data_IF_153305227026
#
_entry.id   IF_153305227026
#
_cell.length_a   1.000
_cell.length_b   1.000
_cell.length_c   1.000
_cell.angle_alpha   90.00
_cell.angle_beta   90.00
_cell.angle_gamma   90.00
#
_symmetry.space_group_name_H-M   'P 1'
#
loop_
_entity.id
_entity.type
_entity.pdbx_description
1 polymer ?
#
# COMPACT_ATOMS: atom_id res chain seq x y z
N UNK A 1 20.20 -61.10 17.22
CA UNK A 1 20.77 -59.72 17.92
C UNK A 1 20.96 -58.81 16.52
N UNK A 2 21.56 -59.06 14.93
CA UNK A 2 21.55 -58.00 14.65
C UNK A 2 19.93 -57.69 13.85
N UNK A 3 19.22 -58.58 13.56
CA UNK A 3 17.77 -57.66 13.48
C UNK A 3 17.53 -56.83 14.13
N UNK A 4 17.63 -56.40 15.57
CA UNK A 4 16.94 -55.90 16.27
C UNK A 4 17.48 -54.42 15.96
N UNK A 5 18.67 -53.95 15.69
CA UNK A 5 19.60 -52.86 15.01
C UNK A 5 19.02 -52.35 14.15
N UNK A 6 18.88 -52.89 13.26
CA UNK A 6 18.21 -52.30 11.94
C UNK A 6 16.80 -51.98 11.97
N UNK A 7 15.88 -52.55 13.03
CA UNK A 7 14.77 -51.93 13.21
C UNK A 7 14.55 -50.74 13.80
N UNK A 8 15.56 -50.81 14.58
CA UNK A 8 15.81 -49.32 15.34
C UNK A 8 16.25 -48.18 14.82
N UNK A 9 17.07 -48.30 13.64
CA UNK A 9 17.54 -47.54 12.75
C UNK A 9 16.85 -47.07 11.78
N UNK A 10 15.86 -47.78 11.30
CA UNK A 10 14.40 -47.74 10.19
C UNK A 10 13.91 -46.79 10.79
N UNK A 11 12.99 -46.62 12.48
CA UNK A 11 12.14 -46.65 13.10
C UNK A 11 12.89 -44.84 13.26
N UNK A 12 14.06 -44.74 14.11
CA UNK A 12 14.65 -43.89 14.02
C UNK A 12 14.69 -42.69 12.82
N UNK A 13 14.76 -43.22 11.71
CA UNK A 13 14.72 -42.15 10.28
C UNK A 13 13.72 -42.01 9.86
N UNK A 14 12.50 -42.67 10.21
CA UNK A 14 11.12 -42.67 9.97
C UNK A 14 10.77 -40.94 10.86
N UNK A 15 10.91 -41.21 12.61
CA UNK A 15 10.89 -40.50 13.06
C UNK A 15 11.22 -38.77 12.53
N UNK A 16 12.16 -39.16 12.11
CA UNK A 16 13.62 -38.12 11.96
C UNK A 16 12.80 -36.85 10.43
N UNK A 17 11.80 -37.58 9.71
CA UNK A 17 11.15 -36.93 8.42
C UNK A 17 9.54 -36.52 8.99
N UNK A 18 9.31 -36.42 10.15
CA UNK A 18 7.89 -36.40 10.84
C UNK A 18 8.26 -34.98 11.75
N UNK A 19 9.69 -35.07 12.19
CA UNK A 19 9.47 -33.48 12.96
C UNK A 19 10.21 -32.53 11.92
N UNK A 20 10.10 -32.51 10.04
CA UNK A 20 10.30 -31.59 9.51
C UNK A 20 8.86 -31.15 8.72
N UNK A 21 7.75 -30.79 9.47
CA UNK A 21 6.57 -30.41 9.12
C UNK A 21 6.57 -28.25 10.10
N UNK A 22 6.69 -27.99 8.97
CA UNK A 22 7.08 -26.46 9.70
C UNK A 22 5.81 -26.08 10.33
N UNK A 23 6.15 -26.12 11.77
CA UNK A 23 5.18 -25.31 12.53
C UNK A 23 4.90 -24.14 12.01
N UNK A 24 3.97 -23.48 12.03
CA UNK A 24 3.30 -22.06 11.41
C UNK A 24 2.92 -21.71 12.64
N UNK A 25 3.63 -21.92 13.86
CA UNK A 25 3.16 -21.66 15.54
C UNK A 25 3.40 -19.62 15.49
N UNK A 26 3.10 -18.94 14.26
CA UNK A 26 2.91 -17.79 14.63
C UNK A 26 1.94 -16.95 14.06
N UNK A 27 0.89 -17.66 13.45
CA UNK A 27 -0.49 -17.04 12.68
C UNK A 27 -1.38 -16.40 13.11
N UNK A 28 -1.56 -16.17 14.88
CA UNK A 28 -2.24 -15.89 15.51
C UNK A 28 -2.58 -14.56 15.41
N UNK A 29 -1.56 -13.69 15.20
CA UNK A 29 -1.76 -12.04 14.89
C UNK A 29 -1.91 -10.88 13.68
N UNK A 30 -3.46 -11.36 13.64
CA UNK A 30 -4.48 -10.97 12.44
C UNK A 30 -4.13 -9.57 12.44
N UNK A 31 -3.44 -8.84 13.30
CA UNK A 31 -2.96 -7.25 12.77
C UNK A 31 -1.68 -6.94 12.71
N UNK A 32 -0.63 -8.07 12.26
CA UNK A 32 0.53 -8.30 12.55
C UNK A 32 1.03 -9.02 10.87
N UNK A 33 0.52 -9.83 10.08
CA UNK A 33 0.62 -10.63 9.17
C UNK A 33 0.47 -10.22 8.09
N UNK A 34 -0.44 -9.26 7.73
CA UNK A 34 -0.69 -9.76 6.11
C UNK A 34 0.19 -8.82 5.10
N UNK A 35 1.62 -8.37 5.83
CA UNK A 35 2.46 -7.95 5.34
C UNK A 35 3.72 -9.86 4.48
N UNK A 36 3.23 -10.73 5.81
CA UNK A 36 4.07 -11.90 4.89
C UNK A 36 3.09 -12.70 4.14
N UNK A 37 1.44 -12.20 4.08
CA UNK A 37 0.49 -12.81 2.91
C UNK A 37 0.87 -11.89 1.39
N UNK A 38 1.23 -10.98 1.77
CA UNK A 38 1.79 -10.02 0.54
C UNK A 38 3.15 -9.31 0.52
N UNK A 39 4.50 -9.50 0.50
CA UNK A 39 5.11 -8.68 0.14
C UNK A 39 5.66 -7.28 -0.25
N UNK A 40 6.13 -6.54 0.37
CA UNK A 40 5.86 -5.29 -0.18
C UNK A 40 5.43 -4.29 0.48
N UNK A 41 3.82 -4.85 1.01
CA UNK A 41 2.46 -4.31 1.53
C UNK A 41 3.07 -3.80 2.38
N UNK A 42 2.45 -2.11 3.14
CA UNK A 42 2.87 -1.21 3.46
C UNK A 42 1.57 -0.17 4.23
N UNK A 43 1.78 0.35 5.70
CA UNK A 43 0.59 1.26 5.44
C UNK A 43 1.24 2.64 4.49
N UNK A 44 0.32 3.40 4.30
CA UNK A 44 0.87 4.79 3.29
C UNK A 44 0.51 5.63 4.32
N UNK A 45 1.62 6.17 4.76
CA UNK A 45 1.03 7.87 5.74
C UNK A 45 1.31 8.92 4.65
N UNK A 46 0.54 10.12 5.44
CA UNK A 46 -0.31 11.43 4.23
C UNK A 46 0.69 11.97 5.25
N UNK A 47 1.70 12.79 5.13
CA UNK A 47 2.51 13.87 5.50
C UNK A 47 2.29 15.27 4.65
N UNK A 48 1.66 15.71 5.45
CA UNK A 48 1.67 17.50 4.59
C UNK A 48 1.48 18.43 5.83
N UNK A 49 0.73 19.60 5.64
CA UNK A 49 0.55 20.87 6.49
C UNK A 49 0.41 20.30 8.00
N UNK A 50 1.53 20.71 8.76
CA UNK A 50 1.17 20.27 10.26
C UNK A 50 0.38 21.14 10.86
N UNK A 51 -0.62 20.46 11.75
CA UNK A 51 -1.92 20.95 12.17
C UNK A 51 -0.73 20.90 14.06
N UNK A 52 -1.02 22.03 14.44
CA UNK A 52 0.36 22.26 15.63
C UNK A 52 -0.31 21.60 16.77
N UNK A 53 -1.91 21.80 16.33
CA UNK A 53 -2.54 21.60 17.34
C UNK A 53 -2.84 19.82 18.12
N UNK A 54 -2.46 19.17 17.02
CA UNK A 54 -2.67 17.77 16.99
C UNK A 54 -1.78 16.64 16.16
N UNK A 55 -0.62 16.52 16.41
CA UNK A 55 0.20 15.68 15.70
C UNK A 55 -0.40 14.04 15.50
N UNK A 56 -1.38 14.04 14.88
CA UNK A 56 -2.30 13.00 14.47
C UNK A 56 -1.48 12.18 13.43
N UNK A 57 -1.07 10.82 13.18
CA UNK A 57 -0.36 10.08 12.33
C UNK A 57 -1.92 10.34 11.31
N UNK A 58 -1.43 10.33 10.01
CA UNK A 58 -2.55 10.61 9.16
C UNK A 58 -2.28 9.61 7.64
N UNK A 59 -3.28 8.69 7.90
CA UNK A 59 -3.26 7.20 6.78
C UNK A 59 -4.33 6.89 5.44
N UNK A 60 -3.42 6.57 4.49
CA UNK A 60 -4.32 6.75 3.19
C UNK A 60 -5.14 5.74 3.55
N UNK A 61 -6.55 5.42 3.15
CA UNK A 61 -7.72 4.74 3.09
C UNK A 61 -8.92 4.81 2.44
N UNK A 62 -9.63 3.94 1.97
CA UNK A 62 -10.88 4.34 1.26
C UNK A 62 -11.75 4.80 2.27
N UNK A 63 -13.08 5.85 1.44
CA UNK A 63 -13.76 6.50 1.92
C UNK A 63 -14.80 5.05 2.99
N UNK A 64 -15.24 4.16 2.05
CA UNK A 64 -15.77 3.12 2.43
C UNK A 64 -14.91 1.45 3.11
N UNK A 65 -14.93 1.28 3.99
CA UNK A 65 -14.57 0.31 4.47
C UNK A 65 -14.60 -1.31 4.30
N UNK A 66 -13.77 -1.84 3.82
CA UNK A 66 -13.92 -3.41 2.99
C UNK A 66 -14.71 -3.04 1.35
N UNK A 67 -15.01 -2.16 0.59
CA UNK A 67 -15.07 -1.87 -0.42
C UNK A 67 -14.00 -1.13 -1.51
N UNK A 68 -14.36 -1.11 -2.63
CA UNK A 68 -13.14 -0.16 -3.48
C UNK A 68 -14.19 0.82 -3.96
N UNK A 69 -13.09 2.04 -3.67
CA UNK A 69 -13.70 2.96 -3.97
C UNK A 69 -12.62 4.25 -3.40
N UNK A 70 -13.60 5.28 -3.29
CA UNK A 70 -12.50 6.92 -3.66
C UNK A 70 -11.57 6.58 -2.36
N UNK A 71 -10.04 6.96 -2.91
CA UNK A 71 -9.31 6.94 -1.30
C UNK A 71 -9.06 8.22 -0.90
N UNK A 72 -9.00 8.00 0.37
CA UNK A 72 -9.34 9.18 1.32
C UNK A 72 -8.17 9.35 2.31
N UNK A 73 -7.59 10.60 2.92
CA UNK A 73 -7.12 10.09 4.33
C UNK A 73 -7.35 10.00 5.47
N UNK A 74 -7.54 9.81 6.33
CA UNK A 74 -7.82 9.35 7.33
C UNK A 74 -7.06 9.87 8.69
N UNK A 75 -7.30 10.02 10.01
CA UNK A 75 -6.49 9.74 11.27
C UNK A 75 -6.79 8.13 11.98
N UNK A 76 -5.43 8.26 12.75
CA UNK A 76 -5.24 6.98 13.44
C UNK A 76 -6.35 5.90 14.26
N UNK A 77 -7.66 7.38 14.49
CA UNK A 77 -9.03 6.69 14.78
C UNK A 77 -9.73 5.60 14.07
N UNK A 78 -9.22 5.30 13.14
CA UNK A 78 -9.48 4.63 11.74
C UNK A 78 -8.27 3.37 11.63
N UNK A 79 -9.05 1.86 11.85
CA UNK A 79 -7.51 0.69 10.95
C UNK A 79 -6.73 1.17 9.48
N UNK A 80 -5.81 1.33 9.63
CA UNK A 80 -4.57 1.95 8.31
C UNK A 80 -5.03 0.78 7.36
N UNK A 81 -5.25 0.95 5.69
CA UNK A 81 -5.29 -0.22 4.83
C UNK A 81 -3.90 -0.51 4.34
N UNK A 82 -3.27 -1.82 3.89
CA UNK A 82 -2.36 -1.49 3.31
C UNK A 82 -2.28 -1.69 1.68
N UNK A 83 -1.07 -1.26 1.37
CA UNK A 83 -0.81 -0.85 -0.15
C UNK A 83 0.22 -1.35 -0.62
N UNK A 84 0.47 -1.64 -1.43
CA UNK A 84 1.71 -2.28 -2.08
C UNK A 84 2.07 -2.13 -3.92
N UNK A 85 3.52 -1.78 -4.37
CA UNK A 85 3.41 -1.42 -5.62
C UNK A 85 3.95 -3.26 -6.30
N UNK A 86 2.98 -3.70 -7.56
CA UNK A 86 3.58 -4.68 -8.01
C UNK A 86 3.57 -4.17 -9.59
N UNK A 87 4.66 -4.85 -10.53
CA UNK A 87 4.71 -4.66 -11.86
C UNK A 87 3.80 -2.98 -12.45
N UNK A 88 4.76 -1.95 -11.63
CA UNK A 88 4.67 -0.76 -12.08
C UNK A 88 3.36 -0.65 -11.77
N UNK A 89 2.35 -1.14 -10.56
CA UNK A 89 0.71 -0.53 -10.05
C UNK A 89 0.55 -0.98 -9.09
N UNK A 90 0.26 0.17 -8.33
CA UNK A 90 -0.19 0.15 -7.03
C UNK A 90 -1.73 -0.39 -6.38
N UNK A 91 -1.48 -1.12 -5.50
CA UNK A 91 -2.51 -2.30 -5.35
C UNK A 91 -3.03 -1.45 -3.69
N UNK A 92 -4.11 -1.71 -3.19
CA UNK A 92 -5.07 -2.22 -2.06
C UNK A 92 -5.28 -3.45 -1.25
N UNK A 93 -4.57 -3.93 -0.50
CA UNK A 93 -4.73 -5.03 0.26
C UNK A 93 -6.39 -4.63 1.26
N UNK A 94 -7.66 -5.15 0.72
CA UNK A 94 -8.36 -4.91 2.06
C UNK A 94 -8.41 -6.14 2.91
N UNK A 95 -8.62 -7.46 2.93
CA UNK A 95 -8.57 -8.65 2.54
C UNK A 95 -7.31 -9.51 2.53
N UNK A 96 -7.71 -11.21 2.99
CA UNK A 96 -6.76 -11.77 2.67
C UNK A 96 -6.76 -12.32 1.14
N UNK A 97 -8.25 -12.53 0.78
CA UNK A 97 -8.97 -12.60 -0.59
C UNK A 97 -9.23 -11.25 -1.53
N UNK A 98 -9.10 -10.84 -1.49
CA UNK A 98 -9.53 -9.20 -2.18
C UNK A 98 -8.68 -8.19 -1.72
N UNK A 99 -8.13 -7.98 -3.32
CA UNK A 99 -7.21 -6.85 -3.47
C UNK A 99 -7.81 -6.42 -4.81
N UNK A 100 -7.33 -4.84 -4.52
CA UNK A 100 -8.06 -3.86 -5.49
C UNK A 100 -6.97 -2.68 -6.42
N UNK A 101 -6.88 -3.30 -7.93
CA UNK A 101 -6.55 -2.17 -7.97
C UNK A 101 -6.39 -0.55 -7.59
N UNK A 102 -5.49 0.51 -7.53
CA UNK A 102 -5.40 1.70 -7.23
C UNK A 102 -5.16 2.38 -9.01
N UNK A 103 -5.69 3.48 -9.10
CA UNK A 103 -6.12 4.14 -10.12
C UNK A 103 -6.65 5.37 -10.25
N UNK A 104 -5.94 6.44 -11.14
CA UNK A 104 -6.21 7.69 -11.21
C UNK A 104 -7.65 7.70 -12.18
N UNK A 105 -8.60 8.28 -11.67
CA UNK A 105 -9.55 9.09 -12.35
C UNK A 105 -9.84 10.39 -12.66
N UNK A 106 -10.15 10.32 -14.07
CA UNK A 106 -10.46 11.85 -14.40
C UNK A 106 -11.69 12.14 -13.85
N UNK A 107 -11.82 13.42 -13.20
CA UNK A 107 -12.95 13.96 -12.39
C UNK A 107 -13.18 15.14 -13.44
N UNK A 108 -14.15 15.43 -14.64
CA UNK A 108 -14.81 15.85 -15.38
C UNK A 108 -15.22 17.37 -14.40
N UNK A 109 -15.46 17.27 -13.27
CA UNK A 109 -16.25 18.23 -12.49
C UNK A 109 -15.89 19.44 -12.37
N UNK A 110 -14.36 19.77 -12.25
CA UNK A 110 -13.53 21.10 -11.79
C UNK A 110 -12.97 21.15 -13.62
N UNK A 111 -12.69 22.68 -13.11
CA UNK A 111 -12.72 23.12 -15.13
C UNK A 111 -11.79 23.04 -15.60
N UNK A 112 -10.24 22.55 -14.86
CA UNK A 112 -8.90 22.55 -15.01
C UNK A 112 -8.48 21.38 -14.59
N UNK A 113 -8.69 20.53 -13.89
CA UNK A 113 -7.97 19.39 -13.08
C UNK A 113 -8.18 18.92 -12.23
N UNK A 114 -8.23 17.46 -11.29
CA UNK A 114 -6.98 17.12 -11.37
C UNK A 114 -7.54 15.52 -11.38
N UNK A 115 -6.45 14.37 -11.14
CA UNK A 115 -6.30 12.88 -11.52
C UNK A 115 -6.84 12.34 -10.35
N UNK A 116 -7.73 11.67 -9.86
CA UNK A 116 -8.81 11.41 -8.24
C UNK A 116 -7.66 10.09 -8.24
N UNK A 117 -7.34 9.83 -6.92
CA UNK A 117 -7.15 8.33 -6.58
C UNK A 117 -8.39 7.30 -6.41
N UNK A 118 -8.47 6.10 -7.28
CA UNK A 118 -9.70 5.59 -6.72
C UNK A 118 -9.19 4.24 -6.67
N UNK A 119 -9.59 3.33 -6.19
CA UNK A 119 -9.44 1.91 -5.77
C UNK A 119 -10.73 1.26 -6.50
N UNK A 120 -10.41 0.61 -7.18
CA UNK A 120 -11.20 -0.24 -8.13
C UNK A 120 -11.38 -2.12 -8.52
N UNK A 121 -12.26 -2.48 -8.77
CA UNK A 121 -11.82 -4.20 -8.97
C UNK A 121 -11.45 -4.46 -10.16
N UNK A 122 -11.82 -3.22 -11.24
CA UNK A 122 -11.43 -3.15 -12.92
C UNK A 122 -9.95 -2.93 -12.77
N UNK A 123 -9.57 -3.55 -13.28
CA UNK A 123 -7.72 -2.91 -13.49
C UNK A 123 -7.74 -2.44 -14.62
N UNK A 124 -7.90 -0.62 -14.80
CA UNK A 124 -7.46 0.08 -15.90
C UNK A 124 -5.82 0.44 -16.37
N UNK A 125 -5.44 -0.57 -17.06
CA UNK A 125 -4.11 -0.68 -17.37
C UNK A 125 -3.95 0.34 -18.35
N UNK A 126 -3.60 1.65 -17.97
CA UNK A 126 -2.72 2.77 -19.26
C UNK A 126 -1.37 2.57 -19.15
N UNK A 127 -0.86 2.11 -20.64
CA UNK A 127 -0.25 1.09 -21.24
C UNK A 127 1.44 2.20 -20.02
N UNK A 128 1.12 3.66 -20.02
CA UNK A 128 2.41 4.42 -19.82
C UNK A 128 1.99 5.08 -18.36
N UNK A 129 1.24 4.38 -17.76
CA UNK A 129 1.29 4.61 -16.49
C UNK A 129 2.24 3.88 -15.05
N UNK A 130 2.75 4.57 -14.71
CA UNK A 130 4.05 4.09 -13.57
C UNK A 130 4.03 4.06 -11.78
N UNK A 131 3.51 3.47 -11.14
CA UNK A 131 3.69 3.59 -9.82
C UNK A 131 5.03 3.10 -9.48
N UNK A 132 5.54 4.01 -8.58
CA UNK A 132 6.78 3.41 -7.86
C UNK A 132 7.02 4.27 -6.66
N UNK A 133 7.97 3.69 -5.50
CA UNK A 133 8.74 4.23 -4.65
C UNK A 133 9.37 4.71 -4.42
N UNK A 134 10.41 5.86 -4.11
CA UNK A 134 11.21 6.78 -4.43
C UNK A 134 11.66 7.23 -2.23
N UNK A 135 12.81 6.28 -2.41
CA UNK A 135 12.62 6.13 -0.59
C UNK A 135 11.57 5.72 -0.19
N UNK A 136 10.69 6.41 1.06
CA UNK A 136 9.79 6.04 0.84
C UNK A 136 8.34 6.51 0.65
N UNK A 137 8.64 7.61 -0.30
CA UNK A 137 7.73 8.31 -0.94
C UNK A 137 7.17 8.02 -2.33
N UNK A 138 5.64 7.71 -2.14
CA UNK A 138 5.45 7.61 -3.50
C UNK A 138 5.31 8.20 -4.96
N UNK A 139 5.88 7.93 -5.99
CA UNK A 139 5.29 8.73 -7.34
C UNK A 139 4.54 7.77 -7.65
N UNK A 140 3.98 8.83 -9.27
CA UNK A 140 3.19 8.44 -9.91
C UNK A 140 3.98 9.13 -11.37
N UNK A 141 4.08 8.25 -12.33
CA UNK A 141 4.45 8.62 -13.59
C UNK A 141 3.36 8.42 -14.44
N UNK A 142 3.16 9.40 -16.22
CA UNK A 142 2.52 8.83 -16.85
C UNK A 142 3.01 9.49 -18.44
N UNK A 143 4.25 8.47 -18.76
CA UNK A 143 4.85 9.18 -19.73
C UNK A 143 5.97 9.79 -19.52
N UNK A 144 5.63 10.80 -19.92
CA UNK A 144 6.72 11.72 -19.66
C UNK A 144 6.63 12.39 -18.42
N UNK A 145 5.38 12.53 -18.19
CA UNK A 145 4.48 13.19 -16.78
C UNK A 145 4.93 13.02 -15.94
N UNK A 146 5.34 13.43 -14.75
CA UNK A 146 5.03 13.02 -13.26
C UNK A 146 4.34 14.12 -12.26
N UNK A 147 3.69 13.17 -11.38
CA UNK A 147 3.25 14.34 -9.98
C UNK A 147 4.38 14.40 -9.04
N UNK A 148 5.55 14.89 -9.33
CA UNK A 148 6.82 14.91 -8.18
C UNK A 148 6.75 14.26 -6.98
N UNK A 149 5.91 12.88 -7.06
CA UNK A 149 5.52 12.86 -5.02
C UNK A 149 4.65 13.91 -4.94
N UNK A 150 3.83 14.76 -5.45
CA UNK A 150 2.99 15.25 -5.17
C UNK A 150 1.59 15.16 -5.13
N UNK A 151 0.59 15.01 -3.63
CA UNK A 151 -0.35 14.64 -3.97
C UNK A 151 -1.13 15.99 -3.27
N UNK A 152 -2.90 16.12 -3.42
CA UNK A 152 -3.18 16.99 -2.80
C UNK A 152 -4.85 16.58 -1.71
N UNK A 153 -5.16 16.77 -0.96
CA UNK A 153 -6.13 16.50 -0.04
C UNK A 153 -7.10 17.80 -0.23
N UNK A 154 -8.02 17.21 -0.76
CA UNK A 154 -9.39 18.27 -1.05
C UNK A 154 -10.56 18.02 -0.57
N UNK A 155 -11.53 18.83 -0.59
CA UNK A 155 -13.37 18.44 -0.76
C UNK A 155 -13.98 18.43 -2.12
N UNK A 156 -14.36 16.86 -2.60
CA UNK A 156 -15.84 16.99 -3.52
C UNK A 156 -16.72 17.78 -3.39
N UNK A 157 -17.59 17.76 -4.20
CA UNK A 157 -18.74 18.18 -4.08
C UNK A 157 -19.87 18.27 -3.39
N UNK A 158 -19.62 16.75 -2.85
CA UNK A 158 -20.58 16.18 -1.92
C UNK A 158 -20.06 16.76 -0.36
N UNK A 159 -18.60 17.53 -0.30
CA UNK A 159 -18.16 17.29 0.96
C UNK A 159 -17.20 16.81 1.52
N UNK A 160 -17.10 15.75 0.93
CA UNK A 160 -16.39 14.30 1.56
C UNK A 160 -14.80 14.26 1.17
N UNK A 161 -14.02 13.90 1.70
CA UNK A 161 -12.52 14.30 1.18
C UNK A 161 -11.93 13.55 0.50
N UNK A 162 -10.81 13.67 -0.51
CA UNK A 162 -10.20 12.50 -1.65
C UNK A 162 -8.80 13.14 -1.81
N UNK A 163 -8.47 12.15 -2.68
CA UNK A 163 -6.38 12.55 -2.77
C UNK A 163 -6.65 12.36 -4.25
N UNK A 164 -6.27 13.73 -4.72
CA UNK A 164 -5.76 14.09 -5.93
C UNK A 164 -4.28 14.43 -6.36
N UNK A 165 -4.18 14.43 -7.86
CA UNK A 165 -2.30 14.39 -8.20
C UNK A 165 -2.59 15.57 -9.15
N UNK A 166 -1.50 15.93 -9.47
CA UNK A 166 -1.30 17.25 -10.92
C UNK A 166 -0.19 16.10 -11.55
N UNK A 167 -0.33 15.65 -13.07
CA UNK A 167 0.66 15.33 -13.76
C UNK A 167 1.85 16.81 -14.39
N UNK A 168 1.57 17.85 -14.31
CA UNK A 168 2.02 19.23 -14.20
C UNK A 168 2.11 20.54 -13.14
N UNK A 169 3.23 20.95 -13.09
CA UNK A 169 3.41 22.00 -12.02
C UNK A 169 2.24 22.68 -11.97
N UNK A 170 1.67 22.80 -11.14
CA UNK A 170 0.21 23.73 -11.84
C UNK A 170 0.23 24.37 -9.85
N UNK A 171 -0.33 25.73 -9.85
CA UNK A 171 -0.74 26.22 -8.20
C UNK A 171 -1.53 25.27 -7.61
N UNK A 172 -1.57 25.19 -6.07
CA UNK A 172 -2.05 24.28 -5.47
C UNK A 172 -4.15 25.06 -5.69
N UNK A 173 -4.78 24.45 -6.38
CA UNK A 173 -6.01 24.48 -5.87
C UNK A 173 -6.69 24.41 -4.82
N UNK A 174 -7.78 26.24 -4.95
CA UNK A 174 -8.66 26.56 -3.47
C UNK A 174 -9.27 25.08 -2.81
N UNK A 175 -9.01 25.64 -1.69
CA UNK A 175 -9.32 23.99 -0.45
C UNK A 175 -8.74 22.82 -0.63
N UNK A 176 -7.44 22.62 -0.85
CA UNK A 176 -6.65 21.49 -0.82
C UNK A 176 -5.28 22.08 -0.56
N UNK A 177 -5.05 20.62 0.37
CA UNK A 177 -3.95 20.72 0.96
C UNK A 177 -2.81 20.20 0.25
N UNK A 178 -1.58 20.43 -0.09
CA UNK A 178 -0.45 19.72 -0.41
C UNK A 178 -0.30 18.65 0.64
N UNK A 179 -0.17 17.22 0.02
CA UNK A 179 0.40 16.02 0.84
C UNK A 179 1.18 15.26 0.01
N UNK A 180 2.06 15.04 0.77
CA UNK A 180 3.17 13.62 0.60
C UNK A 180 2.73 12.25 0.97
N UNK A 181 2.75 11.26 0.28
CA UNK A 181 2.99 10.34 0.45
C UNK A 181 3.67 8.88 0.95
N UNK A 182 3.68 8.43 1.99
CA UNK A 182 5.09 7.81 2.51
C UNK A 182 4.48 6.34 3.24
N UNK A 183 5.29 5.45 2.23
CA UNK A 183 5.30 3.80 2.95
C UNK A 183 6.68 3.64 3.63
N UNK A 184 6.35 3.27 5.43
CA UNK A 184 7.39 3.22 6.11
C UNK A 184 7.18 1.61 6.73
N UNK A 185 7.95 0.76 5.63
CA UNK A 185 7.93 -0.45 5.84
C UNK A 185 9.39 -0.98 6.64
N UNK A 186 9.95 -1.70 7.69
CA UNK A 186 11.02 -2.59 7.78
C UNK A 186 11.62 -2.91 6.36
N UNK A 187 11.16 -3.92 5.72
CA UNK A 187 11.58 -4.57 4.73
C UNK A 187 11.69 -3.65 3.37
N UNK A 188 10.90 -2.12 3.41
CA UNK A 188 11.46 -1.29 2.15
C UNK A 188 13.32 -0.78 2.38
N UNK A 189 13.11 -0.35 4.12
CA UNK A 189 14.41 0.14 4.23
C UNK A 189 16.00 -0.65 4.29
N UNK A 190 15.48 -2.28 4.84
CA UNK A 190 16.67 -3.33 3.75
C UNK A 190 16.83 -3.63 2.61
N UNK A 191 15.89 -3.41 1.80
CA UNK A 191 16.06 -3.80 0.58
C UNK A 191 16.89 -2.15 -0.12
N UNK A 192 16.36 -1.27 -0.21
CA UNK A 192 17.68 0.35 -0.18
C UNK A 192 18.78 -0.08 -0.31
N UNK A 193 18.64 -0.05 1.76
CA UNK A 193 20.35 -0.78 2.20
C UNK A 193 21.09 -1.26 1.34
N UNK A 194 20.66 -2.37 0.25
CA UNK A 194 21.63 -3.51 -0.48
C UNK A 194 21.52 -2.74 -1.79
N UNK A 195 20.99 -1.74 -2.17
CA UNK A 195 20.93 -1.44 -3.23
C UNK A 195 21.84 -0.06 -3.63
N UNK A 196 22.43 0.35 -2.61
CA UNK A 196 23.67 1.06 -2.82
C UNK A 196 24.86 0.81 -3.18
N UNK A 197 25.35 0.77 -4.72
CA UNK A 197 26.48 1.01 -5.34
C UNK A 197 28.20 0.77 -4.15
#
# INVERSE_FOLDING_TARGET
MTHFYSLVLWISYLVALVTAVPTFEHLTGWDTDMGSLVPGAAYVSAIGRYDASFPKTRYLNVHDEGFPGNITVTTEDRRPEWFYIRQNQLYQVINSTAIYSVSLKNMTATSDFPLQLVSGAKMRRNRYSIWRWQGSMLFYEEGKLSDGGLFYECLIKDGRPGIFTFLKGTKTPDQCSPVTLHAFNKLFLKEQSNTSP
#
